data_IF_443104772606
#
_entry.id   IF_443104772606
#
_cell.length_a   1.000
_cell.length_b   1.000
_cell.length_c   1.000
_cell.angle_alpha   90.00
_cell.angle_beta   90.00
_cell.angle_gamma   90.00
#
_symmetry.space_group_name_H-M   'P 1'
#
loop_
_entity.id
_entity.type
_entity.pdbx_description
1 polymer ?
#
# COMPACT_ATOMS: atom_id res chain seq x y z
N UNK A 1 -5.87 -5.20 -18.30
CA UNK A 1 -5.85 -4.17 -17.59
C UNK A 1 -4.43 -3.99 -16.61
N UNK A 2 -3.96 -2.39 -16.60
CA UNK A 2 -2.73 -2.35 -15.65
C UNK A 2 -2.69 -3.00 -14.20
N UNK A 3 -2.29 -3.25 -13.85
CA UNK A 3 -2.37 -3.29 -11.86
C UNK A 3 -1.28 -2.50 -11.46
N UNK A 4 -1.15 -2.23 -10.10
CA UNK A 4 -0.21 -1.02 -9.28
C UNK A 4 0.38 -2.18 -8.57
N UNK A 5 2.09 -2.27 -8.52
CA UNK A 5 2.54 -2.80 -8.01
C UNK A 5 2.51 -2.06 -6.34
N UNK A 6 2.58 -2.71 -5.19
CA UNK A 6 2.47 -1.90 -4.03
C UNK A 6 4.11 -2.75 -3.32
N UNK A 7 4.71 -1.40 -2.93
CA UNK A 7 6.33 -2.04 -1.89
C UNK A 7 5.83 -1.74 -0.74
N UNK A 8 6.75 -2.93 -0.19
CA UNK A 8 6.77 -3.05 1.34
C UNK A 8 6.54 -1.45 1.73
N UNK A 9 7.13 -0.68 1.77
CA UNK A 9 7.54 0.36 2.41
C UNK A 9 5.91 1.30 2.26
N UNK A 10 5.36 1.20 1.73
CA UNK A 10 3.37 1.70 1.67
C UNK A 10 2.66 1.19 2.45
N UNK A 11 3.04 -0.44 2.44
CA UNK A 11 2.20 -1.26 4.24
C UNK A 11 2.45 -0.76 5.33
N UNK A 12 4.04 -0.53 5.52
CA UNK A 12 4.72 -0.73 6.57
C UNK A 12 4.03 1.34 6.97
N UNK A 13 4.00 2.17 6.12
CA UNK A 13 3.50 3.70 6.66
C UNK A 13 2.17 3.58 6.23
N UNK A 14 1.81 2.63 6.12
CA UNK A 14 -0.06 2.43 6.21
C UNK A 14 -0.81 2.08 7.20
N UNK A 15 0.35 1.37 8.20
CA UNK A 15 0.51 1.14 9.18
C UNK A 15 0.73 1.72 10.93
N UNK A 16 2.07 2.15 10.21
CA UNK A 16 2.98 2.97 11.23
C UNK A 16 2.30 4.29 11.07
N UNK A 17 1.21 4.27 12.82
CA UNK A 17 0.82 5.41 13.23
C UNK A 17 1.55 6.69 13.92
N UNK A 18 3.08 6.50 13.26
CA UNK A 18 3.95 7.68 13.91
C UNK A 18 4.60 8.60 12.86
N UNK A 19 4.16 7.66 11.54
CA UNK A 19 4.42 8.11 10.14
C UNK A 19 3.93 9.46 9.59
N UNK A 20 3.05 10.38 10.07
CA UNK A 20 2.25 11.26 9.93
C UNK A 20 1.75 11.43 8.62
N UNK A 21 2.28 12.00 7.90
CA UNK A 21 1.68 12.49 6.33
C UNK A 21 1.78 11.40 5.65
N UNK A 22 3.03 10.47 5.66
CA UNK A 22 3.19 8.97 4.57
C UNK A 22 1.92 8.08 5.27
N UNK A 23 1.99 8.11 6.60
CA UNK A 23 0.43 7.57 6.90
C UNK A 23 -0.97 7.85 6.29
N UNK A 24 -1.24 8.87 6.10
CA UNK A 24 -2.14 9.52 5.77
C UNK A 24 -2.12 8.72 4.14
N UNK A 25 -1.17 9.32 3.35
CA UNK A 25 -0.64 9.29 1.90
C UNK A 25 -1.14 7.65 1.43
N UNK A 26 -0.19 6.87 2.22
CA UNK A 26 -0.42 5.18 2.06
C UNK A 26 -1.38 4.44 2.48
N UNK A 27 -2.40 5.16 3.60
CA UNK A 27 -3.57 4.63 4.00
C UNK A 27 -4.47 4.92 2.64
N UNK A 28 -4.86 6.07 2.24
CA UNK A 28 -5.57 6.30 0.92
C UNK A 28 -4.69 5.67 -0.31
N UNK A 29 -4.13 5.25 -0.76
CA UNK A 29 -3.15 4.86 -1.79
C UNK A 29 -4.02 2.81 -1.55
N UNK A 30 -3.72 2.48 -0.64
CA UNK A 30 -3.92 0.94 -0.14
C UNK A 30 -5.30 1.00 -0.63
N UNK A 31 -6.11 1.80 0.38
CA UNK A 31 -7.92 1.47 0.42
C UNK A 31 -8.20 1.60 -1.13
N UNK A 32 -7.63 2.50 -1.62
CA UNK A 32 -7.99 3.11 -3.22
C UNK A 32 -8.13 1.87 -3.92
N UNK A 33 -6.73 1.21 -4.20
CA UNK A 33 -6.83 -0.20 -4.59
C UNK A 33 -7.01 -1.24 -4.35
N UNK A 34 -7.49 -1.18 -3.33
CA UNK A 34 -7.95 -2.38 -2.43
C UNK A 34 -9.57 -2.07 -3.33
N UNK A 35 -10.37 -1.71 -3.15
CA UNK A 35 -11.46 -0.50 -4.24
C UNK A 35 -11.37 -1.15 -5.72
N UNK A 36 -10.66 -1.10 -5.88
CA UNK A 36 -10.70 -1.02 -7.60
C UNK A 36 -9.83 -2.25 -8.15
N UNK A 37 -9.49 -3.05 -6.85
CA UNK A 37 -8.91 -4.60 -6.97
C UNK A 37 -7.90 -4.44 -8.48
N UNK A 38 -6.74 -3.48 -8.02
CA UNK A 38 -5.75 -2.97 -9.47
C UNK A 38 -4.34 -3.11 -8.11
N UNK A 39 -4.71 -3.55 -7.38
CA UNK A 39 -3.24 -3.50 -6.59
C UNK A 39 -2.94 -5.18 -6.48
N UNK A 40 -1.06 -4.93 -6.86
CA UNK A 40 -0.49 -6.34 -6.67
C UNK A 40 0.78 -6.14 -5.97
N UNK A 41 0.85 -7.50 -5.27
CA UNK A 41 2.04 -7.64 -4.25
C UNK A 41 3.04 -9.06 -4.91
N UNK A 42 3.79 -9.14 -4.46
CA UNK A 42 4.93 -10.05 -4.86
C UNK A 42 4.88 -10.96 -3.39
N UNK A 43 5.38 -12.15 -3.58
CA UNK A 43 5.83 -13.09 -2.15
C UNK A 43 6.33 -12.23 -1.77
N UNK A 44 7.64 -11.74 -2.29
CA UNK A 44 8.85 -11.20 -1.42
C UNK A 44 8.44 -10.30 -0.41
N UNK A 45 7.31 -9.50 -1.05
CA UNK A 45 6.72 -8.12 -0.10
C UNK A 45 6.06 -8.91 1.34
N UNK A 46 5.74 -9.77 1.14
CA UNK A 46 5.37 -10.53 2.44
C UNK A 46 6.24 -11.22 3.16
N UNK A 47 7.33 -11.70 3.10
CA UNK A 47 8.30 -12.38 3.25
C UNK A 47 9.39 -11.50 4.12
#
# INVERSE_FOLDING_TARGET
>A
MPVEFVDTNILVYAHDTSAGAKRRVARELVLGLSRERRGCLSTQVLL
#
